data_IF_978878033769
#
_entry.id   IF_978878033769
#
_cell.length_a   1.000
_cell.length_b   1.000
_cell.length_c   1.000
_cell.angle_alpha   90.00
_cell.angle_beta   90.00
_cell.angle_gamma   90.00
#
_symmetry.space_group_name_H-M   'P 1'
#
loop_
_entity.id
_entity.type
_entity.pdbx_description
1 polymer ?
#
# COMPACT_ATOMS: atom_id res chain seq x y z
N UNK A 1 -2.43 -25.26 -9.27
CA UNK A 1 -3.02 -24.94 -7.90
C UNK A 1 -3.79 -25.69 -6.83
N UNK A 2 -3.25 -25.54 -5.59
CA UNK A 2 -3.24 -26.09 -4.33
C UNK A 2 -4.35 -26.42 -4.49
N UNK A 3 -4.73 -28.26 -4.35
CA UNK A 3 -5.97 -28.81 -4.46
C UNK A 3 -6.51 -28.63 -2.78
N UNK A 4 -5.65 -28.50 -1.49
CA UNK A 4 -5.80 -28.89 -0.36
C UNK A 4 -6.05 -27.63 0.52
N UNK A 5 -7.41 -27.41 1.16
CA UNK A 5 -7.20 -26.45 2.37
C UNK A 5 -6.11 -26.13 2.96
N UNK A 6 -5.67 -25.04 3.01
CA UNK A 6 -4.35 -24.31 3.76
C UNK A 6 -4.61 -23.73 5.19
N UNK A 7 -4.17 -24.04 6.39
CA UNK A 7 -4.40 -23.37 7.25
C UNK A 7 -3.06 -22.06 7.71
N UNK A 8 -3.71 -21.33 7.26
CA UNK A 8 -2.64 -19.95 7.28
C UNK A 8 -2.67 -18.49 8.52
N UNK A 9 -1.61 -18.60 8.81
CA UNK A 9 -1.71 -17.42 10.40
C UNK A 9 -0.89 -16.37 9.62
N UNK A 10 -1.96 -15.36 9.46
CA UNK A 10 -1.62 -13.64 9.51
C UNK A 10 -0.99 -13.19 10.64
N UNK A 11 -0.08 -12.85 10.42
CA UNK A 11 0.78 -11.64 11.98
C UNK A 11 1.35 -9.99 11.08
N UNK A 12 0.34 -9.16 11.74
CA UNK A 12 0.29 -8.15 11.27
C UNK A 12 0.69 -7.18 12.11
N UNK A 13 1.17 -5.86 11.64
CA UNK A 13 1.45 -4.88 12.47
C UNK A 13 0.09 -3.63 12.69
N UNK A 14 -0.98 -4.01 11.67
CA UNK A 14 -2.21 -3.04 11.53
C UNK A 14 -3.80 -4.00 10.87
N UNK A 15 -4.78 -3.55 11.76
CA UNK A 15 -5.89 -4.27 11.10
C UNK A 15 -6.45 -4.24 9.53
N UNK A 16 -6.17 -5.63 8.94
CA UNK A 16 -7.00 -5.54 7.86
C UNK A 16 -8.20 -4.66 7.18
N UNK A 17 -9.07 -4.68 7.75
CA UNK A 17 -10.74 -4.16 8.41
C UNK A 17 -11.02 -3.46 9.48
N UNK A 18 -11.93 -2.47 8.78
CA UNK A 18 -12.20 -1.99 7.88
C UNK A 18 -11.16 -1.14 6.85
N UNK A 19 -10.72 -1.55 5.40
CA UNK A 19 -9.68 -0.95 4.86
C UNK A 19 -9.89 0.70 4.80
N UNK A 20 -9.02 1.80 5.39
CA UNK A 20 -9.29 3.31 5.34
C UNK A 20 -7.64 3.80 4.35
N UNK A 21 -7.11 2.57 4.13
CA UNK A 21 -5.88 3.17 3.02
C UNK A 21 -5.34 1.96 2.41
N UNK A 22 -4.12 2.19 1.35
CA UNK A 22 -3.55 1.36 0.00
C UNK A 22 -3.34 0.02 0.73
N UNK A 23 -2.70 0.03 1.91
CA UNK A 23 -1.64 -1.10 2.42
C UNK A 23 -2.86 -2.03 3.31
N UNK A 24 -3.78 -1.73 4.01
CA UNK A 24 -5.40 -2.19 4.31
C UNK A 24 -6.03 -2.86 3.47
N UNK A 25 -6.25 -2.17 2.53
CA UNK A 25 -6.83 -2.55 1.20
C UNK A 25 -6.21 -4.09 0.47
N UNK A 26 -4.80 -3.50 0.32
CA UNK A 26 -4.24 -4.85 0.00
C UNK A 26 -4.26 -6.12 0.83
N UNK A 27 -4.22 -6.03 2.27
CA UNK A 27 -4.42 -6.82 2.81
C UNK A 27 -5.57 -7.08 3.07
N UNK A 28 -7.16 -6.59 3.09
CA UNK A 28 -8.27 -6.99 2.85
C UNK A 28 -8.77 -7.39 1.30
N UNK A 29 -8.14 -7.15 0.12
CA UNK A 29 -8.15 -7.83 -0.53
C UNK A 29 -7.89 -8.79 -1.14
N UNK A 30 -6.74 -9.53 -0.21
CA UNK A 30 -5.95 -11.02 -0.70
C UNK A 30 -6.75 -11.51 0.54
N UNK A 31 -6.48 -11.45 1.71
CA UNK A 31 -7.50 -12.06 2.85
C UNK A 31 -8.90 -12.68 2.40
N UNK A 32 -9.08 -11.43 2.20
CA UNK A 32 -10.79 -11.89 1.48
C UNK A 32 -11.04 -12.91 0.49
N UNK A 33 -10.27 -13.56 -0.73
CA UNK A 33 -9.86 -14.05 -1.39
C UNK A 33 -9.74 -15.16 -0.96
N UNK A 34 -8.33 -15.30 -0.12
CA UNK A 34 -7.89 -16.43 0.52
C UNK A 34 -8.98 -17.00 1.77
N UNK A 35 -9.84 -16.68 2.51
CA UNK A 35 -10.43 -16.73 3.41
C UNK A 35 -11.58 -17.89 3.09
N UNK A 36 -12.21 -17.63 1.10
CA UNK A 36 -13.51 -18.16 0.41
C UNK A 36 -12.60 -19.64 0.41
N UNK A 37 -11.13 -19.97 0.60
CA UNK A 37 -10.53 -20.95 0.17
C UNK A 37 -9.31 -21.53 1.00
N UNK A 38 -8.99 -21.16 2.51
CA UNK A 38 -8.47 -21.22 3.09
C UNK A 38 -8.71 -21.01 4.62
N UNK A 39 -8.43 -21.46 5.74
CA UNK A 39 -8.46 -21.20 7.12
C UNK A 39 -7.69 -19.90 7.41
N UNK A 40 -8.51 -19.11 7.67
CA UNK A 40 -7.11 -17.65 7.88
C UNK A 40 -7.53 -17.79 9.74
N UNK A 41 -6.14 -17.91 9.98
CA UNK A 41 -6.34 -16.95 11.81
C UNK A 41 -5.42 -15.68 11.91
N UNK A 42 -5.72 -14.56 12.54
CA UNK A 42 -5.38 -13.59 12.01
C UNK A 42 -4.63 -12.74 13.94
N UNK A 43 -3.17 -12.79 13.85
CA UNK A 43 -2.78 -11.71 14.95
C UNK A 43 -2.10 -10.58 14.67
N UNK A 44 -3.26 -9.55 15.00
CA UNK A 44 -2.95 -8.31 14.41
C UNK A 44 -2.39 -7.37 16.05
N UNK A 45 -1.52 -6.56 15.74
CA UNK A 45 -0.75 -5.87 16.59
C UNK A 45 -1.96 -4.34 16.09
N UNK A 46 -2.55 -4.03 16.95
CA UNK A 46 -3.18 -2.48 17.08
C UNK A 46 -2.77 -1.27 17.61
N UNK A 47 -2.76 -0.30 16.71
CA UNK A 47 -2.38 1.15 17.55
C UNK A 47 -3.62 1.88 17.78
N UNK A 48 -3.64 2.66 18.57
CA UNK A 48 -4.70 3.80 19.64
C UNK A 48 -5.93 3.94 18.74
N UNK A 49 -5.57 4.39 17.45
CA UNK A 49 -6.18 4.98 16.21
C UNK A 49 -7.74 4.17 15.59
N UNK A 50 -7.28 2.88 15.86
CA UNK A 50 -8.18 1.69 15.64
C UNK A 50 -9.07 1.15 16.78
N UNK A 51 -10.40 1.27 16.25
CA UNK A 51 -10.76 0.23 17.49
C UNK A 51 -10.79 -1.08 17.55
N UNK A 52 -10.56 -1.70 18.24
CA UNK A 52 -10.36 -3.46 18.58
C UNK A 52 -11.78 -4.11 18.06
N UNK A 53 -12.65 -3.76 18.54
CA UNK A 53 -14.06 -4.59 18.33
C UNK A 53 -14.26 -4.44 16.78
N UNK A 54 -14.40 -2.89 16.54
CA UNK A 54 -14.33 -2.81 14.62
C UNK A 54 -13.91 -3.72 13.96
N UNK A 55 -12.37 -3.85 14.39
CA UNK A 55 -12.28 -4.17 13.25
C UNK A 55 -11.76 -5.80 13.78
N UNK A 56 -11.67 -6.21 15.00
CA UNK A 56 -11.83 -7.59 14.94
C UNK A 56 -13.50 -8.19 14.29
N UNK A 57 -14.25 -7.69 14.43
CA UNK A 57 -16.12 -8.10 14.03
C UNK A 57 -15.64 -8.21 12.39
N UNK A 58 -14.91 -6.75 11.77
CA UNK A 58 -14.90 -7.03 10.55
C UNK A 58 -14.11 -8.04 9.42
N UNK A 59 -12.87 -8.19 10.46
CA UNK A 59 -11.60 -9.30 9.93
C UNK A 59 -12.57 -11.33 9.86
N UNK A 60 -13.54 -10.76 10.98
CA UNK A 60 -14.18 -12.25 11.19
C UNK A 60 -15.10 -12.52 9.80
N UNK A 61 -15.41 -11.54 8.77
CA UNK A 61 -15.91 -12.18 7.61
C UNK A 61 -15.05 -13.01 7.43
N UNK A 62 -14.19 -13.46 6.98
CA UNK A 62 -13.31 -13.60 5.96
C UNK A 62 -12.03 -14.69 6.90
N UNK A 63 -12.10 -14.39 8.14
CA UNK A 63 -11.17 -15.72 9.06
C UNK A 63 -11.81 -15.69 9.70
N UNK A 64 -11.18 -17.13 10.05
CA UNK A 64 -11.90 -18.18 11.24
C UNK A 64 -11.87 -17.57 12.62
N UNK A 65 -10.38 -17.02 12.53
CA UNK A 65 -10.13 -16.65 13.85
C UNK A 65 -9.64 -15.27 14.25
N UNK A 66 -9.47 -14.35 14.82
CA UNK A 66 -8.74 -12.99 14.82
C UNK A 66 -8.30 -12.62 16.34
N UNK A 67 -7.21 -12.13 16.66
CA UNK A 67 -6.64 -12.17 17.85
C UNK A 67 -6.42 -10.66 17.88
N UNK A 68 -6.21 -9.78 19.03
CA UNK A 68 -5.89 -8.84 18.92
C UNK A 68 -5.03 -8.37 19.98
N UNK A 69 -3.97 -7.40 19.67
CA UNK A 69 -2.77 -7.30 20.91
C UNK A 69 -2.74 -5.48 20.56
N UNK A 70 -3.06 -4.84 21.81
CA UNK A 70 -2.63 -3.74 21.96
C UNK A 70 -1.18 -3.43 21.51
N UNK A 71 -1.41 -2.26 21.08
CA UNK A 71 0.43 -1.99 20.76
C UNK A 71 0.43 -0.37 21.87
N UNK A 72 1.51 -0.80 22.84
CA UNK A 72 1.90 0.16 23.84
C UNK A 72 2.80 1.28 23.21
N UNK A 73 2.65 1.17 22.00
CA UNK A 73 4.23 2.35 21.79
C UNK A 73 3.44 3.57 20.72
N UNK A 74 2.07 3.17 20.14
CA UNK A 74 1.27 4.25 19.52
C UNK A 74 2.08 4.93 18.83
N UNK A 75 1.10 5.78 17.50
CA UNK A 75 2.23 6.18 16.65
C UNK A 75 2.16 8.16 16.52
N UNK A 76 1.84 8.43 17.89
CA UNK A 76 2.15 9.87 18.18
C UNK A 76 2.27 10.04 19.27
N UNK A 77 2.92 11.33 19.44
CA UNK A 77 2.93 11.75 21.04
C UNK A 77 4.45 11.17 21.43
N UNK A 78 4.11 11.33 23.27
CA UNK A 78 5.66 11.28 23.73
C UNK A 78 6.13 10.12 23.38
N UNK A 79 5.80 8.63 23.81
CA UNK A 79 6.01 7.71 23.46
C UNK A 79 7.01 7.28 22.28
N UNK A 80 6.22 7.88 21.44
CA UNK A 80 7.04 7.90 20.11
C UNK A 80 8.90 8.74 19.85
N UNK A 81 8.37 9.77 20.75
CA UNK A 81 9.42 10.33 20.57
C UNK A 81 10.70 9.82 21.30
N UNK A 82 10.22 9.14 22.49
CA UNK A 82 11.07 8.56 23.60
C UNK A 82 11.46 6.84 22.48
N UNK A 83 10.68 6.45 21.64
CA UNK A 83 10.95 5.58 21.09
C UNK A 83 11.97 5.58 19.94
N UNK A 84 11.70 7.18 19.16
CA UNK A 84 13.05 7.34 18.20
C UNK A 84 14.24 7.40 19.04
N UNK A 85 13.97 8.42 20.14
CA UNK A 85 15.60 8.42 20.82
C UNK A 85 16.19 7.06 21.16
N UNK A 86 15.54 6.14 21.84
CA UNK A 86 16.63 4.87 22.30
C UNK A 86 16.26 4.44 20.66
N UNK A 87 15.98 4.17 19.56
CA UNK A 87 16.49 3.83 18.13
C UNK A 87 17.54 4.40 17.97
N UNK A 88 17.48 5.65 18.21
CA UNK A 88 19.08 6.42 18.05
C UNK A 88 20.85 5.54 18.57
N UNK A 89 20.13 4.98 20.04
CA UNK A 89 21.40 3.96 20.31
C UNK A 89 21.28 2.37 20.42
N UNK A 90 20.70 2.34 19.78
CA UNK A 90 19.96 0.81 19.21
C UNK A 90 20.30 0.52 17.73
N UNK A 91 20.92 -0.85 17.72
CA UNK A 91 21.42 -1.38 16.23
C UNK A 91 20.29 -1.30 15.99
N UNK A 92 18.71 -1.56 16.21
CA UNK A 92 17.68 -2.16 15.46
C UNK A 92 17.15 -0.44 14.91
N UNK A 93 15.83 -0.41 14.07
CA UNK A 93 15.68 0.18 13.28
C UNK A 93 14.24 1.03 14.47
N UNK A 94 13.86 2.02 14.24
CA UNK A 94 12.79 2.31 14.94
C UNK A 94 11.36 1.51 14.57
N UNK A 95 11.66 0.91 13.08
CA UNK A 95 10.23 0.72 12.91
C UNK A 95 9.98 -1.14 13.56
N UNK A 96 11.64 -1.60 13.55
CA UNK A 96 11.71 -3.23 14.31
C UNK A 96 11.12 -2.68 15.66
N UNK A 97 11.77 -1.86 16.43
CA UNK A 97 11.83 -1.98 18.17
C UNK A 97 10.20 -0.98 17.94
N UNK A 98 9.14 -0.69 17.40
CA UNK A 98 8.02 -0.16 17.38
C UNK A 98 6.98 -1.39 17.56
N UNK A 99 7.50 -2.74 17.40
CA UNK A 99 6.75 -3.63 16.78
C UNK A 99 7.41 -4.91 17.42
N UNK A 100 8.12 -4.49 18.33
CA UNK A 100 8.67 -5.61 19.54
C UNK A 100 8.23 -5.11 20.82
N UNK A 101 6.84 -6.08 20.74
CA UNK A 101 6.24 -6.00 21.67
C UNK A 101 6.02 -7.59 22.20
N UNK A 102 6.41 -7.61 23.76
CA UNK A 102 6.12 -8.67 24.12
C UNK A 102 4.75 -9.28 24.46
N UNK A 103 3.73 -9.29 24.63
CA UNK A 103 2.66 -9.80 24.83
C UNK A 103 2.27 -9.88 23.39
N UNK A 104 2.60 -9.43 22.01
CA UNK A 104 2.15 -10.04 20.44
C UNK A 104 3.42 -11.62 20.65
N UNK A 105 4.45 -11.61 20.97
CA UNK A 105 5.05 -12.97 20.84
C UNK A 105 4.33 -13.68 22.17
N UNK A 106 4.14 -13.83 23.11
CA UNK A 106 3.19 -14.70 23.98
C UNK A 106 2.53 -15.36 23.31
N UNK A 107 1.28 -13.73 22.62
CA UNK A 107 0.33 -14.55 21.98
C UNK A 107 0.83 -15.52 20.36
N UNK A 108 1.85 -15.02 19.81
CA UNK A 108 2.09 -15.25 18.82
C UNK A 108 2.37 -17.38 19.27
N UNK A 109 3.33 -17.60 20.63
CA UNK A 109 4.06 -18.71 20.97
C UNK A 109 2.74 -19.56 21.09
N UNK A 110 1.96 -18.99 22.17
CA UNK A 110 0.58 -20.10 22.70
C UNK A 110 -0.51 -20.26 20.80
N UNK A 111 -0.40 -19.62 19.78
CA UNK A 111 -1.08 -19.90 18.75
C UNK A 111 -0.61 -20.66 18.31
N UNK A 112 0.95 -20.64 17.74
CA UNK A 112 1.57 -21.71 17.17
C UNK A 112 1.93 -23.17 17.99
N UNK A 113 2.04 -22.88 19.27
CA UNK A 113 1.82 -24.33 19.63
C UNK A 113 0.64 -24.72 19.98
N UNK A 114 -0.41 -24.53 20.20
CA UNK A 114 -1.50 -24.68 20.20
C UNK A 114 -2.24 -25.43 18.78
N UNK A 115 -2.02 -24.70 18.10
CA UNK A 115 -2.50 -24.85 16.72
C UNK A 115 -1.41 -25.22 15.44
N UNK A 116 -2.11 -25.87 14.32
CA UNK A 116 -1.12 -26.71 13.13
C UNK A 116 -1.49 -25.22 12.15
N UNK A 117 -0.43 -25.31 11.65
CA UNK A 117 -0.46 -23.89 10.66
C UNK A 117 0.79 -25.12 9.21
N UNK A 118 -0.21 -24.33 8.16
CA UNK A 118 0.66 -25.00 6.86
C UNK A 118 1.99 -23.88 6.35
N UNK A 119 0.84 -22.25 6.71
CA UNK A 119 1.72 -21.06 6.20
C UNK A 119 2.33 -20.22 8.04
N UNK A 120 3.12 -19.32 7.59
CA UNK A 120 2.64 -18.52 8.45
C UNK A 120 3.10 -17.03 7.85
N UNK A 121 2.38 -16.18 7.82
CA UNK A 121 2.62 -15.18 6.62
C UNK A 121 2.33 -13.26 7.51
N UNK A 122 3.29 -12.96 6.79
CA UNK A 122 4.15 -12.16 7.69
C UNK A 122 3.87 -10.99 6.89
N UNK A 123 3.02 -10.06 7.44
CA UNK A 123 2.25 -8.68 6.81
C UNK A 123 3.81 -7.48 7.06
N UNK A 124 4.66 -6.79 6.28
CA UNK A 124 5.96 -6.57 6.42
C UNK A 124 6.89 -7.34 7.19
N UNK A 125 7.70 -6.77 6.62
CA UNK A 125 9.33 -7.39 6.97
C UNK A 125 9.59 -7.06 8.34
N UNK A 126 9.27 -5.78 8.64
CA UNK A 126 9.98 -5.34 10.35
C UNK A 126 9.07 -6.60 11.84
N UNK A 127 8.42 -7.28 11.47
CA UNK A 127 7.88 -8.69 12.11
C UNK A 127 8.59 -9.98 12.17
N UNK A 128 9.25 -10.08 10.92
CA UNK A 128 10.00 -11.08 10.73
C UNK A 128 11.50 -11.44 12.18
N UNK A 129 11.77 -10.47 12.67
CA UNK A 129 12.53 -10.95 14.19
C UNK A 129 11.90 -11.44 14.97
N UNK A 130 11.03 -11.35 14.72
CA UNK A 130 9.97 -12.40 16.14
C UNK A 130 10.00 -13.62 15.74
N UNK A 131 9.88 -14.58 16.75
CA UNK A 131 10.03 -16.29 17.09
C UNK A 131 8.66 -17.07 16.24
N UNK A 132 8.84 -17.80 14.92
CA UNK A 132 8.02 -18.33 14.40
C UNK A 132 8.36 -19.74 14.51
N UNK A 133 9.28 -19.91 15.50
CA UNK A 133 10.03 -21.30 15.63
C UNK A 133 8.97 -22.45 16.66
N UNK A 134 7.85 -21.92 16.90
CA UNK A 134 7.01 -22.66 18.14
C UNK A 134 5.67 -23.83 17.12
N UNK A 135 5.62 -24.76 17.39
CA UNK A 135 4.93 -25.26 16.51
C UNK A 135 4.06 -26.64 17.59
N UNK A 136 3.28 -27.43 17.62
CA UNK A 136 2.79 -28.54 18.22
C UNK A 136 3.57 -29.77 17.66
N UNK A 137 3.63 -30.31 18.91
CA UNK A 137 4.79 -31.41 18.67
C UNK A 137 4.30 -33.13 17.78
N UNK A 138 5.69 -33.41 17.14
CA UNK A 138 5.04 -34.02 15.93
C UNK A 138 4.99 -33.42 14.87
N UNK A 139 4.23 -32.17 14.78
CA UNK A 139 3.79 -31.28 13.25
C UNK A 139 5.62 -30.51 12.34
N UNK A 140 5.05 -30.92 11.34
CA UNK A 140 6.01 -29.89 10.80
C UNK A 140 6.28 -28.47 11.19
N UNK A 141 7.36 -27.54 10.97
CA UNK A 141 7.60 -26.21 10.98
C UNK A 141 6.63 -25.42 10.27
N UNK A 142 5.78 -24.64 10.19
CA UNK A 142 5.14 -23.75 8.96
C UNK A 142 5.98 -23.03 8.63
N UNK A 143 5.67 -22.83 7.11
CA UNK A 143 6.53 -21.84 6.31
C UNK A 143 6.15 -20.62 6.58
N UNK A 144 7.42 -19.66 6.36
CA UNK A 144 7.03 -18.03 6.56
C UNK A 144 7.49 -17.62 5.60
N UNK A 145 6.42 -16.61 5.33
CA UNK A 145 6.37 -15.96 3.87
C UNK A 145 6.25 -14.56 4.37
N UNK A 146 6.98 -13.69 3.72
CA UNK A 146 6.73 -11.98 4.02
C UNK A 146 6.17 -11.74 2.82
N UNK A 147 5.01 -10.97 3.01
CA UNK A 147 4.45 -9.91 2.19
C UNK A 147 4.96 -8.36 2.42
N UNK A 148 5.65 -8.26 1.27
CA UNK A 148 6.77 -6.88 1.64
C UNK A 148 5.39 -6.01 0.49
N UNK A 149 5.28 -4.60 1.23
CA UNK A 149 4.32 -4.02 0.36
C UNK A 149 5.04 -3.00 -0.52
N UNK A 150 6.02 -2.81 -0.18
CA UNK A 150 6.92 -1.96 -0.85
C UNK A 150 8.78 -2.05 -0.28
N UNK A 151 9.35 -1.63 -0.95
CA UNK A 151 10.77 -1.86 0.12
C UNK A 151 10.97 -0.98 0.89
N UNK A 152 11.04 -1.06 2.45
CA UNK A 152 10.65 0.44 3.26
C UNK A 152 11.78 1.17 3.50
N UNK A 153 13.55 0.80 3.40
CA UNK A 153 14.35 1.11 3.55
C UNK A 153 14.92 1.61 2.18
N UNK A 154 14.15 1.35 1.57
CA UNK A 154 14.69 2.15 0.12
C UNK A 154 14.14 3.92 -0.67
N UNK A 155 12.39 3.42 0.60
CA UNK A 155 11.91 5.21 0.89
C UNK A 155 12.69 5.45 2.00
N UNK A 156 12.84 4.95 3.14
CA UNK A 156 13.43 5.47 3.94
C UNK A 156 15.04 6.82 3.61
N UNK A 157 15.15 5.51 2.39
CA UNK A 157 16.59 6.13 1.80
C UNK A 157 15.93 7.52 1.05
N UNK A 158 15.38 7.24 0.37
CA UNK A 158 14.91 8.61 -0.73
C UNK A 158 14.21 9.77 0.38
N UNK A 159 13.63 9.60 1.65
CA UNK A 159 14.05 10.51 2.38
C UNK A 159 14.57 11.27 3.42
N UNK A 160 16.04 10.54 3.09
CA UNK A 160 16.98 10.99 3.95
C UNK A 160 17.60 12.08 2.74
N UNK A 161 17.61 12.31 1.97
CA UNK A 161 18.08 12.48 0.43
C UNK A 161 17.43 13.93 0.29
N UNK A 162 15.80 13.58 0.52
CA UNK A 162 14.82 15.09 -0.17
C UNK A 162 14.44 15.54 0.87
N UNK A 163 14.34 15.51 1.92
CA UNK A 163 13.60 16.02 2.63
C UNK A 163 14.24 17.08 4.41
N UNK A 164 13.54 17.67 4.72
CA UNK A 164 12.98 18.47 5.64
C UNK A 164 14.93 18.77 6.77
N UNK A 165 14.90 19.49 7.67
CA UNK A 165 16.00 19.78 8.34
C UNK A 165 17.12 19.21 8.50
N UNK A 166 18.38 19.72 9.16
CA UNK A 166 19.86 18.86 9.11
C UNK A 166 19.21 17.49 9.85
N UNK A 167 18.88 17.83 11.39
CA UNK A 167 19.10 16.79 12.03
C UNK A 167 18.04 16.34 11.67
N UNK A 168 16.59 15.85 11.29
CA UNK A 168 16.27 15.21 10.49
C UNK A 168 16.64 14.24 9.49
N UNK A 169 17.57 15.12 8.74
CA UNK A 169 17.90 14.34 7.34
C UNK A 169 18.98 13.49 8.52
N UNK A 170 19.89 13.31 9.25
CA UNK A 170 20.74 12.42 9.87
C UNK A 170 20.09 11.58 10.57
N UNK A 171 19.41 11.93 11.20
CA UNK A 171 17.90 10.58 12.09
C UNK A 171 17.97 9.80 10.75
N UNK A 172 17.43 10.01 10.12
CA UNK A 172 16.90 9.67 8.64
C UNK A 172 17.76 8.47 7.98
N UNK A 173 19.26 9.14 7.68
CA UNK A 173 19.95 8.55 7.27
C UNK A 173 21.14 7.48 8.30
N UNK A 174 20.61 7.84 9.82
CA UNK A 174 21.10 6.74 10.43
C UNK A 174 20.19 5.38 10.23
N UNK A 175 18.69 5.69 10.82
CA UNK A 175 18.02 4.72 10.95
C UNK A 175 17.47 3.97 9.65
N UNK A 176 18.01 4.37 8.22
CA UNK A 176 17.38 3.94 6.92
C UNK A 176 18.63 2.67 6.75
N UNK A 177 19.85 2.92 7.28
CA UNK A 177 20.50 1.77 7.49
C UNK A 177 20.51 0.75 8.09
N UNK A 178 19.62 0.95 9.43
CA UNK A 178 19.21 -0.18 10.38
C UNK A 178 18.14 -0.79 9.99
N UNK A 179 16.97 -0.26 8.97
CA UNK A 179 15.87 -0.56 8.54
C UNK A 179 16.38 -1.54 7.50
N UNK A 180 17.35 -1.18 6.75
CA UNK A 180 17.86 -2.33 5.87
C UNK A 180 18.10 -3.53 5.91
N UNK A 181 19.19 -3.44 7.21
CA UNK A 181 19.34 -4.50 8.43
C UNK A 181 18.45 -5.53 8.63
N UNK A 182 17.65 -4.60 9.40
CA UNK A 182 16.06 -5.84 10.01
C UNK A 182 15.80 -6.09 9.00
N UNK A 183 15.18 -5.22 7.36
CA UNK A 183 14.57 -6.36 6.58
C UNK A 183 15.33 -7.14 5.92
N UNK A 184 16.43 -6.79 5.56
CA UNK A 184 17.27 -7.96 4.60
C UNK A 184 17.15 -9.08 5.71
N UNK A 185 17.39 -8.84 6.99
CA UNK A 185 17.35 -10.26 8.05
C UNK A 185 16.08 -10.93 7.81
N UNK A 186 14.80 -10.04 7.85
CA UNK A 186 13.17 -10.88 7.60
C UNK A 186 13.70 -11.88 6.38
N UNK A 187 14.20 -10.80 5.34
CA UNK A 187 13.61 -11.56 4.04
C UNK A 187 14.51 -12.75 3.75
N UNK A 188 15.89 -12.82 4.63
CA UNK A 188 17.01 -14.30 4.59
C UNK A 188 16.18 -15.43 5.68
N UNK A 189 15.39 -14.84 6.74
CA UNK A 189 14.86 -16.41 7.45
C UNK A 189 13.31 -16.73 6.87
N UNK A 190 12.68 -15.79 5.95
CA UNK A 190 11.53 -16.25 4.95
C UNK A 190 11.64 -17.39 4.43
N UNK A 191 10.95 -18.51 4.14
CA UNK A 191 10.70 -19.69 2.97
C UNK A 191 10.59 -18.98 1.77
N UNK A 192 9.36 -17.77 1.99
CA UNK A 192 9.50 -17.02 0.60
C UNK A 192 9.01 -15.27 0.85
N UNK A 193 9.08 -14.58 0.35
CA UNK A 193 8.87 -13.31 0.23
C UNK A 193 7.69 -12.70 -1.46
N UNK A 194 6.78 -12.20 -0.95
CA UNK A 194 6.00 -11.73 -2.41
C UNK A 194 6.42 -10.41 -2.46
N UNK A 195 5.97 -9.58 -3.06
CA UNK A 195 6.23 -8.31 -3.80
C UNK A 195 5.06 -7.74 -4.62
N UNK A 196 4.77 -6.18 -4.50
CA UNK A 196 3.90 -5.68 -5.12
C UNK A 196 4.64 -5.69 -7.17
N UNK A 197 5.35 -5.44 -6.91
CA UNK A 197 5.96 -4.68 -8.45
C UNK A 197 7.42 -6.11 -8.71
N UNK A 198 7.81 -6.14 -10.13
CA UNK A 198 8.91 -6.88 -10.86
C UNK A 198 10.25 -5.88 -10.26
N UNK A 199 9.96 -4.17 -10.13
CA UNK A 199 10.88 -3.45 -9.91
C UNK A 199 11.47 -3.55 -8.55
N UNK A 200 10.53 -3.84 -7.46
CA UNK A 200 10.85 -4.30 -5.97
C UNK A 200 11.08 -5.46 -6.05
N UNK A 201 10.69 -7.05 -6.49
CA UNK A 201 11.77 -8.10 -6.66
C UNK A 201 12.86 -7.58 -6.87
N UNK A 202 13.24 -6.87 -8.25
CA UNK A 202 14.50 -6.81 -8.53
C UNK A 202 15.63 -6.44 -7.65
N UNK A 203 14.63 -5.38 -6.93
CA UNK A 203 15.57 -4.43 -5.54
C UNK A 203 15.94 -5.14 -4.62
N UNK A 204 15.00 -5.89 -4.29
CA UNK A 204 15.00 -7.27 -3.45
C UNK A 204 16.19 -8.19 -3.54
N UNK A 205 16.76 -8.90 -4.68
CA UNK A 205 17.33 -9.76 -5.61
C UNK A 205 18.88 -9.39 -5.24
N UNK A 206 18.53 -7.67 -6.06
CA UNK A 206 20.06 -7.82 -6.09
C UNK A 206 21.14 -7.77 -4.34
N UNK A 207 20.21 -7.40 -3.45
CA UNK A 207 20.67 -7.48 -2.23
C UNK A 207 20.68 -8.66 -1.14
N UNK A 208 19.35 -9.48 -2.18
CA UNK A 208 19.28 -10.99 -1.66
C UNK A 208 18.66 -11.89 -2.47
N UNK A 209 19.94 -12.18 -3.50
CA UNK A 209 20.28 -12.98 -4.96
C UNK A 209 19.43 -14.38 -4.38
N UNK A 210 19.48 -15.08 -2.83
CA UNK A 210 19.18 -15.91 -3.08
C UNK A 210 17.53 -16.35 -2.48
N UNK A 211 16.86 -15.21 -2.24
CA UNK A 211 15.79 -14.83 -2.19
C UNK A 211 14.09 -16.25 -2.69
N UNK A 212 13.66 -16.69 -2.30
CA UNK A 212 12.54 -16.84 -3.37
C UNK A 212 11.37 -15.77 -3.13
N UNK A 213 11.57 -15.24 -4.24
CA UNK A 213 10.20 -14.49 -4.75
C UNK A 213 9.26 -14.74 -5.50
N UNK A 214 8.07 -13.85 -5.86
CA UNK A 214 7.37 -13.77 -6.46
C UNK A 214 6.55 -12.54 -6.66
N UNK A 215 6.18 -12.29 -7.53
CA UNK A 215 5.10 -10.73 -8.00
C UNK A 215 3.69 -11.46 -7.75
N UNK A 216 3.12 -10.41 -6.50
CA UNK A 216 1.69 -10.54 -6.26
C UNK A 216 1.11 -9.23 -6.05
N UNK A 217 0.47 -8.49 -7.68
CA UNK A 217 0.30 -7.06 -7.59
C UNK A 217 -0.28 -6.49 -6.64
N UNK A 218 -0.62 -4.93 -6.53
CA UNK A 218 -1.65 -5.07 -6.06
C UNK A 218 -3.63 -4.86 -6.87
N UNK A 219 -3.89 -4.68 -5.76
CA UNK A 219 -5.46 -5.24 -7.10
C UNK A 219 -6.58 -4.02 -7.05
N UNK A 220 -7.54 -3.98 -7.17
CA UNK A 220 -8.63 -3.14 -6.85
C UNK A 220 -9.59 -4.40 -6.88
N UNK A 221 -10.88 -4.10 -6.38
CA UNK A 221 -12.15 -4.60 -6.46
C UNK A 221 -12.98 -4.15 -7.71
N UNK A 222 -12.79 -4.72 -8.92
CA UNK A 222 -13.18 -4.20 -10.01
C UNK A 222 -14.90 -4.22 -10.20
N UNK A 223 -15.51 -4.49 -9.52
CA UNK A 223 -16.82 -5.42 -9.04
C UNK A 223 -17.14 -3.60 -8.79
N UNK A 224 -16.43 -3.42 -7.24
CA UNK A 224 -16.79 -2.49 -6.61
C UNK A 224 -16.07 -1.26 -7.55
N UNK A 225 -14.96 -0.97 -8.01
CA UNK A 225 -14.76 0.37 -8.68
C UNK A 225 -14.89 -0.07 -10.11
N UNK A 226 -16.05 0.24 -10.67
CA UNK A 226 -16.60 -0.02 -12.13
C UNK A 226 -17.53 1.22 -12.29
N UNK A 227 -18.00 2.08 -13.55
CA UNK A 227 -18.46 2.45 -13.65
C UNK A 227 -20.10 1.88 -14.25
N UNK A 228 -21.01 3.02 -13.29
CA UNK A 228 -22.58 2.47 -13.23
C UNK A 228 -23.34 3.77 -14.18
N UNK A 229 -24.33 3.19 -14.62
CA UNK A 229 -25.08 4.14 -15.26
C UNK A 229 -26.09 5.24 -14.57
N UNK A 230 -25.85 4.80 -13.02
CA UNK A 230 -26.23 6.16 -12.41
C UNK A 230 -25.37 7.08 -11.84
N UNK A 231 -23.54 7.20 -12.17
CA UNK A 231 -22.54 7.39 -11.93
C UNK A 231 -22.74 9.03 -12.14
N UNK A 232 -22.15 10.32 -11.78
CA UNK A 232 -22.70 11.73 -12.36
C UNK A 232 -21.59 11.20 -13.86
N UNK A 233 -22.18 11.83 -14.71
CA UNK A 233 -21.04 12.16 -15.92
C UNK A 233 -19.86 12.94 -15.32
N UNK A 234 -18.74 13.08 -16.56
CA UNK A 234 -17.62 13.50 -15.63
C UNK A 234 -18.22 15.20 -16.36
N UNK A 235 -17.62 16.14 -15.38
CA UNK A 235 -17.93 17.60 -15.64
C UNK A 235 -17.01 18.00 -16.75
N UNK A 236 -15.74 17.48 -17.15
CA UNK A 236 -15.00 17.87 -18.13
C UNK A 236 -14.39 19.15 -17.42
N UNK A 237 -14.01 19.29 -16.26
CA UNK A 237 -13.36 20.36 -15.60
C UNK A 237 -12.74 19.98 -14.46
N UNK A 238 -13.18 19.16 -13.69
CA UNK A 238 -12.95 18.14 -12.40
C UNK A 238 -11.58 17.34 -12.25
N UNK A 239 -10.30 17.85 -11.99
CA UNK A 239 -9.06 16.79 -11.79
C UNK A 239 -9.55 16.06 -9.91
N UNK A 240 -9.11 15.02 -9.94
CA UNK A 240 -9.14 14.03 -8.72
C UNK A 240 -7.78 13.90 -8.15
N UNK A 241 -7.34 14.01 -6.67
CA UNK A 241 -6.24 13.36 -6.38
C UNK A 241 -6.66 12.94 -5.21
N UNK A 242 -6.35 11.25 -4.78
CA UNK A 242 -6.59 10.80 -3.63
C UNK A 242 -5.95 9.88 -3.15
N UNK A 243 -5.74 9.80 -1.88
CA UNK A 243 -4.76 9.20 -0.55
C UNK A 243 -4.60 9.58 0.52
N UNK A 244 -3.88 8.77 1.50
CA UNK A 244 -3.71 9.13 2.94
C UNK A 244 -2.85 10.49 2.91
N UNK A 245 -3.51 11.79 3.15
CA UNK A 245 -2.60 12.92 3.16
C UNK A 245 -1.42 13.36 4.24
N UNK A 246 -1.20 12.26 5.29
CA UNK A 246 -0.28 12.31 6.21
C UNK A 246 0.89 11.97 6.26
N UNK A 247 0.71 11.06 4.96
CA UNK A 247 2.39 10.51 4.72
C UNK A 247 3.14 11.89 3.60
N UNK A 248 4.28 11.19 3.45
CA UNK A 248 5.21 12.32 3.07
C UNK A 248 5.17 12.43 1.51
N UNK A 249 5.30 11.17 0.67
CA UNK A 249 5.22 11.35 -0.81
C UNK A 249 3.43 11.75 -0.90
N UNK A 250 2.34 11.35 -0.16
CA UNK A 250 1.02 12.41 -0.91
C UNK A 250 1.28 14.12 -0.25
N UNK A 251 1.91 13.98 0.37
CA UNK A 251 1.98 15.89 1.18
C UNK A 251 3.01 16.37 0.15
N UNK A 252 4.04 15.46 -0.55
CA UNK A 252 5.71 15.82 -1.46
C UNK A 252 4.70 16.21 -2.91
N UNK A 253 3.68 14.98 -3.10
CA UNK A 253 2.98 15.39 -4.71
C UNK A 253 1.78 16.37 -4.50
N UNK A 254 1.03 16.06 -3.45
CA UNK A 254 0.02 17.59 -3.63
C UNK A 254 0.96 18.88 -3.58
N UNK A 255 1.81 18.83 -2.62
CA UNK A 255 2.15 20.26 -2.97
C UNK A 255 3.00 20.85 -4.42
N UNK A 256 3.70 19.52 -5.02
CA UNK A 256 4.03 19.79 -6.03
C UNK A 256 3.36 20.06 -6.95
N UNK A 257 2.03 19.29 -7.29
CA UNK A 257 1.24 19.92 -7.83
C UNK A 257 0.26 20.80 -7.72
N UNK A 258 -0.18 21.67 -6.97
CA UNK A 258 -0.66 22.82 -6.46
C UNK A 258 0.13 24.06 -6.91
N UNK A 259 1.78 23.83 -6.48
CA UNK A 259 2.35 25.04 -6.95
C UNK A 259 3.27 25.24 -7.86
N UNK A 260 3.29 23.73 -8.29
CA UNK A 260 4.21 23.99 -9.41
C UNK A 260 3.37 23.43 -11.12
N UNK A 261 2.97 22.59 -10.64
CA UNK A 261 1.73 22.14 -12.23
C UNK A 261 0.65 23.12 -12.45
N UNK A 262 -0.41 23.03 -11.06
CA UNK A 262 -1.69 23.82 -11.40
C UNK A 262 -1.86 24.83 -11.74
N UNK A 263 -0.37 26.01 -11.43
CA UNK A 263 -0.85 27.26 -12.16
C UNK A 263 -0.90 26.91 -13.59
N UNK A 264 -0.25 26.50 -14.52
CA UNK A 264 -0.38 26.24 -15.89
C UNK A 264 -1.45 25.32 -16.37
N UNK A 265 -2.08 24.50 -15.60
CA UNK A 265 -3.62 24.12 -15.79
C UNK A 265 -4.29 25.03 -15.71
N UNK A 266 -4.67 25.78 -14.55
CA UNK A 266 -5.97 26.80 -14.34
C UNK A 266 -5.52 28.15 -15.11
N UNK A 267 -4.63 28.44 -15.82
CA UNK A 267 -4.10 29.49 -16.79
C UNK A 267 -5.35 29.25 -18.20
N UNK A 268 -4.49 27.96 -18.41
CA UNK A 268 -5.37 27.74 -19.51
C UNK A 268 -7.14 26.80 -19.99
N UNK A 269 -7.25 26.73 -18.65
CA UNK A 269 -8.65 26.01 -18.27
C UNK A 269 -9.09 26.81 -17.17
N UNK A 270 -9.16 28.34 -16.68
CA UNK A 270 -9.66 28.84 -15.74
C UNK A 270 -11.06 28.25 -15.20
N UNK A 271 -12.17 27.95 -15.97
CA UNK A 271 -12.82 26.74 -15.19
C UNK A 271 -12.66 25.52 -14.22
N UNK A 272 -11.35 24.94 -14.68
CA UNK A 272 -10.87 24.07 -13.94
C UNK A 272 -10.45 24.08 -12.26
N UNK A 273 -10.82 22.88 -11.83
CA UNK A 273 -10.82 22.73 -10.40
C UNK A 273 -10.26 21.16 -9.64
N UNK A 274 -9.48 21.68 -9.15
CA UNK A 274 -9.00 20.02 -7.78
C UNK A 274 -9.64 19.41 -6.83
N UNK A 275 -9.85 18.27 -6.63
CA UNK A 275 -10.33 17.72 -5.56
C UNK A 275 -9.20 17.01 -5.02
N UNK A 276 -8.58 16.75 -3.63
CA UNK A 276 -7.77 16.35 -2.80
C UNK A 276 -8.85 15.73 -1.84
N UNK A 277 -8.44 14.47 -1.84
CA UNK A 277 -9.27 13.47 -1.19
C UNK A 277 -8.65 12.99 -0.38
N UNK A 278 -8.68 12.30 0.80
CA UNK A 278 -8.08 11.57 1.55
C UNK A 278 -8.01 12.07 3.37
N UNK A 279 -7.70 11.68 4.29
CA UNK A 279 -7.47 11.79 5.75
C UNK A 279 -6.14 12.43 6.08
N UNK A 280 -6.66 13.03 6.93
CA UNK A 280 -5.35 13.94 7.94
C UNK A 280 -4.63 14.59 7.08
N UNK A 281 -4.84 15.67 6.39
CA UNK A 281 -3.91 16.52 5.91
C UNK A 281 -3.72 17.26 6.82
N UNK A 282 -1.66 17.39 6.62
CA UNK A 282 -1.47 18.55 7.80
C UNK A 282 -2.19 19.83 7.38
N UNK A 283 -1.43 20.92 8.25
CA UNK A 283 -1.97 22.49 8.02
C UNK A 283 -0.99 23.11 6.63
N UNK A 284 0.17 22.47 6.40
CA UNK A 284 0.85 22.51 5.24
C UNK A 284 -0.02 22.30 3.95
N UNK A 285 -1.04 21.33 3.95
CA UNK A 285 -1.75 21.12 2.84
C UNK A 285 -3.04 22.01 2.84
N UNK A 286 -3.66 22.35 4.05
CA UNK A 286 -5.05 23.24 3.99
C UNK A 286 -4.78 24.84 4.08
N UNK A 287 -3.41 25.03 3.69
CA UNK A 287 -2.31 26.51 3.53
C UNK A 287 -2.90 26.14 1.64
N UNK A 288 -3.17 24.95 0.93
CA UNK A 288 -2.86 25.41 -0.58
C UNK A 288 -4.16 25.43 -0.99
N UNK A 289 -5.23 25.28 -0.03
CA UNK A 289 -6.70 25.49 -0.44
C UNK A 289 -6.84 26.58 -0.69
N UNK A 290 -8.36 26.63 -1.94
CA UNK A 290 -8.48 27.94 -2.73
C UNK A 290 -9.77 28.09 -3.12
N UNK A 291 -10.14 28.89 -4.12
CA UNK A 291 -11.88 28.41 -5.10
C UNK A 291 -11.72 27.46 -5.86
N UNK A 292 -10.50 27.01 -7.00
CA UNK A 292 -10.07 26.12 -7.29
C UNK A 292 -9.85 24.67 -6.86
N UNK A 293 -8.76 24.82 -5.55
CA UNK A 293 -8.36 23.68 -5.00
C UNK A 293 -9.24 23.30 -3.31
N UNK A 294 -9.84 22.14 -3.21
CA UNK A 294 -10.96 22.00 -2.96
C UNK A 294 -10.20 20.34 -1.86
N UNK A 295 -9.64 20.62 -0.56
CA UNK A 295 -9.47 19.13 0.49
C UNK A 295 -10.94 18.56 0.58
N UNK A 296 -11.41 17.66 1.06
CA UNK A 296 -12.44 17.14 1.23
C UNK A 296 -12.49 16.54 2.34
N UNK A 297 -11.10 16.14 2.92
CA UNK A 297 -11.02 14.89 3.76
C UNK A 297 -11.07 13.50 3.81
N UNK A 298 -11.67 12.63 4.50
CA UNK A 298 -12.14 11.46 3.85
C UNK A 298 -13.74 11.12 3.55
N UNK A 299 -13.85 10.52 2.61
CA UNK A 299 -15.06 10.19 2.27
C UNK A 299 -15.37 8.42 2.44
N UNK A 300 -16.27 7.99 2.64
CA UNK A 300 -17.15 6.69 3.01
C UNK A 300 -16.99 6.18 1.25
N UNK A 301 -17.26 6.90 0.38
CA UNK A 301 -17.68 6.37 -0.99
C UNK A 301 -16.68 7.28 -2.05
N UNK A 302 -15.36 6.43 -2.55
CA UNK A 302 -14.79 7.34 -3.40
C UNK A 302 -14.82 7.58 -5.25
N UNK A 303 -15.99 6.47 -5.23
CA UNK A 303 -16.52 6.36 -6.88
C UNK A 303 -17.17 7.42 -7.35
N UNK A 304 -18.25 7.88 -6.60
CA UNK A 304 -18.87 9.25 -6.89
C UNK A 304 -17.87 10.62 -7.71
N UNK A 305 -16.99 10.65 -6.77
CA UNK A 305 -16.12 11.42 -6.49
C UNK A 305 -14.84 11.32 -8.32
N UNK A 306 -14.88 9.74 -8.36
CA UNK A 306 -13.90 8.96 -9.32
C UNK A 306 -14.95 9.49 -10.55
N UNK A 307 -16.07 9.32 -10.34
CA UNK A 307 -17.26 9.23 -11.62
C UNK A 307 -17.36 10.71 -12.16
N UNK A 308 -17.54 11.37 -11.15
CA UNK A 308 -17.74 12.74 -12.09
C UNK A 308 -16.08 13.62 -12.37
N UNK A 309 -15.18 13.04 -11.84
CA UNK A 309 -13.74 13.85 -12.48
C UNK A 309 -13.28 13.51 -13.91
N UNK A 310 -12.81 14.24 -14.70
CA UNK A 310 -12.44 14.07 -15.80
C UNK A 310 -10.68 13.47 -15.98
N UNK A 311 -10.10 13.34 -15.04
CA UNK A 311 -9.04 13.02 -14.87
C UNK A 311 -8.34 12.90 -13.43
N UNK A 312 -7.63 11.85 -13.04
CA UNK A 312 -6.43 11.52 -11.83
C UNK A 312 -5.59 11.63 -11.99
N UNK A 313 -4.89 12.29 -11.47
CA UNK A 313 -3.50 13.08 -11.43
C UNK A 313 -2.88 12.52 -10.44
N UNK A 314 -1.31 12.12 -10.67
CA UNK A 314 -0.74 11.41 -9.81
C UNK A 314 0.82 11.81 -9.68
N UNK A 315 0.99 12.66 -9.26
CA UNK A 315 2.30 13.54 -9.38
C UNK A 315 3.63 13.27 -8.32
N UNK A 316 3.82 12.23 -8.34
CA UNK A 316 4.57 11.74 -7.10
C UNK A 316 5.76 11.49 -7.59
N UNK A 317 6.67 11.78 -6.39
CA UNK A 317 8.03 12.50 -6.66
C UNK A 317 8.85 11.56 -5.83
N UNK A 318 7.97 10.71 -4.76
CA UNK A 318 8.54 10.16 -3.58
C UNK A 318 7.77 8.54 -3.66
N UNK A 319 8.40 7.88 -3.14
CA UNK A 319 7.79 6.57 -3.02
C UNK A 319 7.98 5.35 -3.26
N UNK A 320 7.42 3.84 -3.15
CA UNK A 320 7.52 2.92 -3.47
C UNK A 320 6.45 1.63 -3.29
N UNK A 321 6.50 0.50 -3.87
CA UNK A 321 5.40 -0.27 -4.28
C UNK A 321 4.66 0.04 -5.61
N UNK A 322 3.79 -0.72 -5.74
CA UNK A 322 2.13 -0.18 -6.33
C UNK A 322 1.11 0.86 -5.98
N UNK A 323 0.68 1.85 -6.81
CA UNK A 323 0.28 3.02 -6.27
C UNK A 323 -1.58 2.40 -6.51
N UNK A 324 -2.19 1.84 -5.51
CA UNK A 324 -3.33 1.38 -5.36
C UNK A 324 -4.64 2.39 -6.04
N UNK A 325 -4.54 3.63 -5.54
CA UNK A 325 -5.37 5.12 -6.74
C UNK A 325 -4.79 5.09 -8.15
N UNK A 326 -4.01 4.27 -8.68
CA UNK A 326 -4.14 4.46 -10.20
C UNK A 326 -5.03 3.28 -10.58
N UNK A 327 -4.99 2.12 -10.10
CA UNK A 327 -5.85 0.99 -10.35
C UNK A 327 -7.17 0.98 -10.13
N UNK A 328 -7.45 1.23 -9.13
CA UNK A 328 -8.77 1.82 -8.61
C UNK A 328 -9.33 2.69 -9.58
N UNK A 329 -8.34 3.71 -10.38
CA UNK A 329 -8.96 4.64 -10.65
C UNK A 329 -9.00 3.85 -12.00
N UNK A 330 -7.88 3.34 -13.23
CA UNK A 330 -8.08 2.53 -14.03
C UNK A 330 -9.22 1.31 -13.81
N UNK A 331 -9.93 0.65 -12.65
CA UNK A 331 -10.68 0.10 -12.64
C UNK A 331 -12.11 0.70 -13.38
N UNK A 332 -12.43 2.43 -12.35
CA UNK A 332 -13.28 3.47 -12.91
C UNK A 332 -13.20 3.73 -13.92
N UNK A 333 -12.30 3.15 -15.05
CA UNK A 333 -12.38 3.77 -16.52
C UNK A 333 -11.81 5.14 -16.55
N UNK A 334 -10.72 5.67 -15.70
CA UNK A 334 -10.73 6.79 -15.79
C UNK A 334 -9.24 7.19 -16.32
N UNK A 335 -9.34 8.84 -17.39
CA UNK A 335 -7.83 9.13 -17.74
C UNK A 335 -6.79 9.29 -16.44
N UNK A 336 -5.90 9.01 -16.45
CA UNK A 336 -4.68 9.07 -15.73
C UNK A 336 -3.42 10.03 -16.18
N UNK A 337 -3.17 10.99 -15.43
CA UNK A 337 -1.76 11.52 -15.84
C UNK A 337 -1.01 10.93 -14.43
N UNK A 338 0.11 10.84 -14.71
CA UNK A 338 0.82 10.41 -13.54
C UNK A 338 2.31 10.62 -14.22
N UNK A 339 3.08 10.68 -12.95
CA UNK A 339 4.88 10.81 -13.11
C UNK A 339 5.19 9.49 -13.25
N UNK A 340 6.36 9.15 -14.06
CA UNK A 340 6.83 7.53 -13.99
C UNK A 340 7.47 7.15 -12.71
N UNK A 341 7.37 7.63 -11.82
CA UNK A 341 7.52 7.32 -10.20
C UNK A 341 6.41 6.52 -9.63
N UNK A 342 5.48 7.82 -9.78
CA UNK A 342 4.21 7.26 -9.67
C UNK A 342 3.32 6.02 -10.46
N UNK A 343 3.65 6.04 -11.64
CA UNK A 343 2.95 5.10 -12.16
C UNK A 343 4.12 3.45 -12.24
N UNK A 344 4.96 3.43 -11.00
CA UNK A 344 6.05 2.49 -11.48
C UNK A 344 5.36 1.55 -10.49
N UNK A 345 5.93 0.13 -11.08
CA UNK A 345 4.86 -1.27 -10.85
C UNK A 345 3.68 -1.42 -12.02
N UNK A 346 2.81 -0.52 -12.52
CA UNK A 346 1.93 -0.07 -13.07
C UNK A 346 2.13 -0.96 -14.82
N UNK A 347 1.60 -2.27 -15.04
CA UNK A 347 2.15 -2.76 -16.43
C UNK A 347 1.30 -1.97 -17.38
N UNK A 348 1.13 -0.78 -17.50
CA UNK A 348 -0.08 -0.22 -18.52
C UNK A 348 1.25 0.75 -19.90
N UNK A 349 0.33 1.06 -20.74
CA UNK A 349 1.25 1.22 -22.04
C UNK A 349 0.69 2.74 -22.18
N UNK A 350 2.33 3.36 -21.76
CA UNK A 350 1.93 5.30 -21.46
C UNK A 350 1.61 5.32 -23.28
N UNK A 351 0.58 6.64 -23.12
CA UNK A 351 0.22 6.73 -24.24
C UNK A 351 -1.51 6.56 -24.79
N UNK A 352 -1.38 4.77 -24.41
CA UNK A 352 -2.73 4.48 -24.98
C UNK A 352 -3.72 3.97 -23.19
N UNK A 353 -2.75 3.57 -22.15
CA UNK A 353 -3.81 3.28 -21.03
C UNK A 353 -3.67 4.09 -19.70
N UNK A 354 -2.34 5.12 -20.09
CA UNK A 354 -2.38 6.03 -19.21
C UNK A 354 -0.81 7.15 -19.52
N UNK A 355 -1.11 8.20 -19.24
CA UNK A 355 -0.04 8.81 -20.26
C UNK A 355 0.78 9.92 -18.54
N UNK A 356 2.04 9.55 -19.04
CA UNK A 356 3.57 10.13 -18.34
C UNK A 356 4.38 11.07 -18.82
N UNK A 357 4.06 12.09 -17.61
CA UNK A 357 5.16 12.92 -17.69
C UNK A 357 5.54 13.33 -16.17
N UNK A 358 7.38 13.60 -16.26
CA UNK A 358 7.72 13.73 -14.92
C UNK A 358 8.17 15.15 -14.82
N UNK A 359 8.32 16.50 -15.58
CA UNK A 359 8.31 17.70 -15.43
C UNK A 359 6.57 18.45 -15.04
N UNK A 360 6.98 19.59 -14.54
CA UNK A 360 5.59 20.31 -14.48
C UNK A 360 5.00 21.32 -15.77
N UNK A 361 5.90 21.27 -16.91
CA UNK A 361 5.09 21.50 -17.86
C UNK A 361 4.87 20.23 -18.77
N UNK A 362 5.21 19.46 -19.06
CA UNK A 362 4.52 18.13 -19.51
C UNK A 362 3.41 17.76 -18.65
N UNK A 363 3.75 17.74 -17.66
CA UNK A 363 2.11 17.29 -16.63
C UNK A 363 1.44 17.48 -17.11
N UNK A 364 1.04 19.32 -16.58
CA UNK A 364 0.26 20.37 -17.03
C UNK A 364 -0.44 20.00 -18.72
N UNK A 365 0.38 20.12 -19.56
CA UNK A 365 0.08 19.83 -21.10
C UNK A 365 -0.71 18.73 -21.20
N UNK A 366 -0.31 17.36 -20.61
CA UNK A 366 -0.90 16.43 -20.89
C UNK A 366 -2.17 16.32 -20.55
N UNK A 367 -2.29 17.07 -18.67
CA UNK A 367 -3.86 17.44 -18.31
C UNK A 367 -4.76 18.31 -19.37
N UNK A 368 -4.45 19.10 -19.39
CA UNK A 368 -5.29 20.19 -20.60
C UNK A 368 -4.94 19.35 -21.74
N UNK A 369 -4.29 18.73 -22.45
CA UNK A 369 -5.18 18.03 -23.86
C UNK A 369 -6.20 17.08 -23.37
N UNK A 370 -5.92 16.56 -21.83
CA UNK A 370 -7.35 15.40 -21.96
C UNK A 370 -8.55 16.53 -21.52
N UNK A 371 -8.24 17.64 -21.16
CA UNK A 371 -9.35 18.47 -20.47
C UNK A 371 -9.89 19.00 -21.92
N UNK A 372 -9.59 19.46 -23.06
CA UNK A 372 -9.64 19.92 -24.34
C UNK A 372 -10.04 18.81 -24.76
N UNK A 373 -10.11 17.40 -25.33
CA UNK A 373 -10.43 16.38 -25.86
C UNK A 373 -10.88 15.29 -24.99
N UNK A 374 -12.45 15.24 -24.25
CA UNK A 374 -12.93 14.58 -23.61
C UNK A 374 -13.22 12.87 -24.75
N UNK A 375 -12.99 13.19 -25.70
CA UNK A 375 -13.40 12.12 -26.54
C UNK A 375 -11.57 11.02 -26.25
N UNK A 376 -10.47 11.69 -26.34
CA UNK A 376 -9.44 11.08 -25.87
C UNK A 376 -9.23 10.42 -24.60
N UNK A 377 -10.13 11.39 -23.36
CA UNK A 377 -9.81 11.11 -22.14
C UNK A 377 -10.53 9.59 -22.05
N UNK A 378 -11.98 9.42 -22.64
CA UNK A 378 -12.54 8.24 -22.54
C UNK A 378 -12.22 7.32 -22.76
N UNK A 379 -11.41 7.76 -23.83
CA UNK A 379 -10.48 6.56 -24.92
C UNK A 379 -9.17 5.79 -24.46
N UNK A 380 -8.36 6.55 -23.20
CA UNK A 380 -7.38 6.24 -22.15
C UNK A 380 -8.44 5.78 -21.10
N UNK A 381 -9.12 6.49 -20.87
CA UNK A 381 -10.12 5.59 -19.84
C UNK A 381 -10.69 4.19 -20.02
N UNK A 382 -11.41 3.73 -21.19
CA UNK A 382 -11.74 2.57 -21.68
C UNK A 382 -9.97 1.85 -21.83
N UNK A 383 -9.43 1.84 -21.94
CA UNK A 383 -8.09 0.90 -22.71
C UNK A 383 -7.80 0.95 -21.17
N UNK A 384 -7.13 1.79 -19.69
CA UNK A 384 -7.06 1.37 -18.92
C UNK A 384 -7.97 0.11 -17.58
N UNK A 385 -9.38 0.68 -18.21
CA UNK A 385 -10.47 -0.16 -17.48
C UNK A 385 -10.19 -1.48 -17.81
N UNK A 386 -9.69 -2.14 -19.06
CA UNK A 386 -9.60 -3.31 -19.72
C UNK A 386 -8.39 -3.60 -19.14
N UNK A 387 -7.30 -3.09 -18.60
CA UNK A 387 -5.87 -3.67 -18.38
C UNK A 387 -6.39 -3.72 -17.00
N UNK A 388 -7.17 -3.16 -15.84
CA UNK A 388 -7.12 -3.15 -14.49
C UNK A 388 -8.32 -4.68 -14.60
N UNK A 389 -9.57 -4.69 -15.22
CA UNK A 389 -9.90 -6.07 -14.88
C UNK A 389 -9.16 -7.04 -15.38
N UNK A 390 -7.97 -6.94 -16.27
CA UNK A 390 -7.20 -8.58 -16.85
C UNK A 390 -6.41 -8.72 -15.71
N UNK A 391 -5.64 -7.86 -15.11
CA UNK A 391 -4.36 -8.07 -14.61
C UNK A 391 -4.50 -7.55 -13.00
N UNK A 392 -5.46 -6.92 -12.69
CA UNK A 392 -5.67 -6.21 -11.54
C UNK A 392 -6.72 -6.18 -10.66
N UNK A 393 -7.20 -7.49 -10.35
CA UNK A 393 -8.09 -7.93 -9.91
C UNK A 393 -7.81 -8.89 -8.44
N UNK A 394 -8.44 -8.85 -7.12
CA UNK A 394 -7.94 -9.69 -6.08
C UNK A 394 -7.58 -11.04 -6.12
N UNK A 395 -8.85 -11.28 -7.05
CA UNK A 395 -9.27 -12.80 -7.31
C UNK A 395 -7.91 -13.40 -8.03
N UNK A 396 -7.37 -12.74 -8.77
CA UNK A 396 -5.86 -12.45 -9.72
C UNK A 396 -4.81 -12.73 -8.48
N UNK A 397 -4.44 -11.85 -8.31
CA UNK A 397 -3.90 -11.41 -7.54
C UNK A 397 -3.29 -12.95 -6.15
N UNK A 398 -4.88 -12.88 -5.43
CA UNK A 398 -5.04 -14.28 -4.53
C UNK A 398 -4.24 -15.62 -5.54
N UNK A 399 -4.50 -15.83 -6.73
CA UNK A 399 -4.77 -17.39 -7.22
C UNK A 399 -2.70 -17.01 -7.60
N UNK A 400 -1.96 -16.04 -7.86
CA UNK A 400 -1.11 -15.87 -7.86
C UNK A 400 -0.31 -16.44 -6.51
N UNK A 401 -0.84 -15.83 -5.27
CA UNK A 401 -0.54 -16.05 -4.16
C UNK A 401 -0.54 -17.42 -3.97
N UNK A 402 -1.46 -17.92 -3.72
CA UNK A 402 -1.82 -19.12 -3.32
C UNK A 402 -0.56 -20.40 -4.33
N UNK A 403 -0.47 -19.93 -5.68
CA UNK A 403 0.52 -20.77 -6.35
C UNK A 403 2.41 -20.07 -6.00
N UNK A 404 1.97 -19.49 -5.27
CA UNK A 404 3.20 -19.36 -4.91
C UNK A 404 3.51 -20.05 -3.40
N UNK A 405 2.41 -20.30 -2.62
CA UNK A 405 2.23 -20.99 -1.79
C UNK A 405 2.79 -22.22 -2.06
N UNK A 406 2.39 -22.97 -3.03
CA UNK A 406 2.38 -24.01 -3.20
C UNK A 406 4.39 -24.32 -3.76
N UNK A 407 4.73 -23.55 -4.38
CA UNK A 407 6.36 -23.19 -4.36
C UNK A 407 7.17 -23.66 -2.97
N UNK A 408 6.43 -22.84 -1.92
CA UNK A 408 7.09 -22.42 -0.95
C UNK A 408 7.03 -24.02 -0.16
N UNK A 409 5.47 -24.51 -0.21
CA UNK A 409 5.53 -26.07 0.15
C UNK A 409 6.28 -26.58 -0.20
N UNK A 410 6.13 -26.87 -1.52
CA UNK A 410 6.63 -28.06 -2.44
C UNK A 410 9.03 -27.74 -2.05
N UNK A 411 9.27 -26.78 -1.66
CA UNK A 411 10.81 -26.75 -1.65
C UNK A 411 10.90 -27.27 -0.59
N UNK A 412 10.08 -27.94 0.21
CA UNK A 412 10.17 -28.53 1.84
C UNK A 412 10.02 -29.88 2.17
N UNK A 413 9.14 -30.66 1.00
CA UNK A 413 9.13 -32.00 0.84
C UNK A 413 10.52 -32.54 0.44
#
# INVERSE_FOLDING_TARGET
MIGTRLSILYASQMPASPPRFGAQARMHGLMSELGRRHDLTAVVLIDDEFDADECRAAMMAYCRDVIVVPNPYGRDGLAKRLLQARSLASVHSYERMRVTVPALQEVLDRVLTERRFDIVNLVFPNLGHLNFDQFPAGEKRPRLVVDSHEIAYDLARQYSETGGTAVRRLYAQANWRKLRHDELGSYRRADGVYLCSVADERRLLDEAPGARTAVVPNAADVDYFQPRATDPPADGRTLVYFGLLSTTPNIDGVTHFVRDIWPHISSAHPDSRIKIIGGRPPPSLHALAGPQVSLTGFVDDLRPHLAAAAVLVVPLRLGGGTRLKIVEAMAMGKAIVSTSLGAEGIDAVAGRDILIADDPSSFAAAVNGLLADPARAAEIGRSARRVAVEKYSWSGAARSLEAFYGTVLEAAA
#
